data_IF_711242470613
#
_entry.id   IF_711242470613
#
_cell.length_a   1.000
_cell.length_b   1.000
_cell.length_c   1.000
_cell.angle_alpha   90.00
_cell.angle_beta   90.00
_cell.angle_gamma   90.00
#
_symmetry.space_group_name_H-M   'P 1'
#
loop_
_entity.id
_entity.type
_entity.pdbx_description
1 polymer ?
#
# COMPACT_ATOMS: atom_id res chain seq x y z
N UNK A 1 -22.99 23.52 14.07
CA UNK A 1 -23.82 22.49 13.85
C UNK A 1 -22.52 21.54 13.26
N UNK A 2 -22.00 20.66 14.01
CA UNK A 2 -20.83 20.06 13.67
C UNK A 2 -21.14 18.99 12.64
N UNK A 3 -20.33 19.48 11.56
CA UNK A 3 -20.28 17.94 10.23
C UNK A 3 -19.58 16.53 11.09
N UNK A 4 -20.03 16.05 11.86
CA UNK A 4 -19.69 14.38 11.99
C UNK A 4 -19.94 13.75 10.65
N UNK A 5 -18.76 14.37 9.81
CA UNK A 5 -18.61 13.50 8.91
C UNK A 5 -18.50 12.12 9.51
N UNK A 6 -19.73 10.88 9.29
CA UNK A 6 -19.89 10.03 9.63
C UNK A 6 -18.88 9.11 8.54
N UNK A 7 -17.71 8.57 9.25
CA UNK A 7 -16.72 7.51 8.38
C UNK A 7 -17.61 6.69 7.98
N UNK A 8 -19.10 6.55 7.72
CA UNK A 8 -20.13 5.99 6.98
C UNK A 8 -19.85 6.03 5.41
N UNK A 9 -18.71 7.36 5.07
CA UNK A 9 -18.45 7.03 4.01
C UNK A 9 -17.27 6.26 3.45
N UNK A 10 -16.83 5.85 4.88
CA UNK A 10 -15.55 4.62 4.24
C UNK A 10 -16.60 3.24 3.82
N UNK A 11 -17.20 3.07 3.01
CA UNK A 11 -18.12 1.65 2.22
C UNK A 11 -17.17 1.53 1.29
N UNK A 12 -16.33 1.37 0.95
CA UNK A 12 -15.29 0.96 -0.19
C UNK A 12 -14.10 -0.11 0.32
N UNK A 13 -13.89 -1.57 -0.19
CA UNK A 13 -12.79 -2.27 0.16
C UNK A 13 -12.04 -2.00 -0.49
N UNK A 14 -11.39 -0.47 -0.63
CA UNK A 14 -10.43 0.06 -1.67
C UNK A 14 -9.63 0.93 -0.64
N UNK A 15 -10.29 1.63 0.74
CA UNK A 15 -10.60 2.57 1.66
C UNK A 15 -8.42 1.94 2.12
N UNK A 16 -7.24 3.23 1.37
CA UNK A 16 -6.01 2.57 2.59
C UNK A 16 -5.83 4.05 3.30
N UNK A 17 -5.65 3.33 3.92
CA UNK A 17 -4.83 3.89 5.88
C UNK A 17 -3.82 3.65 6.15
N UNK A 18 -2.95 4.36 6.94
CA UNK A 18 -1.81 4.25 7.38
C UNK A 18 -1.92 4.84 9.19
N UNK A 19 -2.38 3.97 10.10
CA UNK A 19 -1.97 4.63 11.49
C UNK A 19 -0.55 4.51 12.13
N UNK A 20 -0.35 6.40 12.22
CA UNK A 20 0.72 6.70 12.99
C UNK A 20 1.24 5.51 14.38
N UNK A 21 2.84 5.18 14.76
CA UNK A 21 2.78 5.06 15.85
C UNK A 21 2.40 5.45 17.19
N UNK A 22 2.32 4.96 17.91
CA UNK A 22 1.50 5.17 19.33
C UNK A 22 -0.40 5.73 18.76
N UNK A 23 -0.53 5.37 18.00
CA UNK A 23 -2.21 5.62 17.20
C UNK A 23 -2.91 7.74 17.57
N UNK A 24 -1.81 8.26 17.32
CA UNK A 24 -1.87 9.28 17.50
C UNK A 24 -2.80 10.03 16.60
N UNK A 25 -2.30 9.96 15.58
CA UNK A 25 -2.85 10.35 14.18
C UNK A 25 -3.39 9.13 13.01
N UNK A 26 -4.06 9.43 12.03
CA UNK A 26 -4.19 8.40 11.07
C UNK A 26 -4.37 8.97 10.01
N UNK A 27 -3.34 8.79 8.50
CA UNK A 27 -3.56 8.91 7.61
C UNK A 27 -4.60 8.42 6.50
N UNK A 28 -5.35 9.29 5.68
CA UNK A 28 -6.27 8.20 5.02
C UNK A 28 -5.85 8.70 3.44
N UNK A 29 -5.90 7.54 2.06
CA UNK A 29 -5.71 7.85 1.17
C UNK A 29 -6.99 8.87 0.36
N UNK A 30 -6.86 9.88 0.08
CA UNK A 30 -7.91 10.66 -0.71
C UNK A 30 -7.80 10.43 -2.19
N UNK A 31 -7.16 10.66 -2.53
CA UNK A 31 -6.64 11.15 -3.96
C UNK A 31 -5.59 10.13 -4.55
N UNK A 32 -5.16 10.00 -5.96
CA UNK A 32 -3.75 9.98 -6.29
C UNK A 32 -2.52 10.04 -5.79
N UNK A 33 -2.36 11.40 -5.02
CA UNK A 33 -1.80 12.43 -4.68
C UNK A 33 -2.03 13.36 -3.48
N UNK A 34 -3.26 12.78 -2.74
CA UNK A 34 -3.53 13.43 -2.03
C UNK A 34 -3.77 12.74 -0.46
N UNK A 35 -3.16 12.72 0.63
CA UNK A 35 -3.97 12.39 1.95
C UNK A 35 -4.46 12.95 3.03
N UNK A 36 -5.09 12.77 3.89
CA UNK A 36 -5.85 13.14 4.90
C UNK A 36 -5.25 13.10 6.25
N UNK A 37 -5.38 13.64 6.60
CA UNK A 37 -4.64 13.87 8.05
C UNK A 37 -5.25 13.77 8.85
N UNK A 38 -5.70 12.56 10.17
CA UNK A 38 -6.85 12.77 11.29
C UNK A 38 -6.16 12.69 12.53
N UNK A 39 -5.93 13.76 13.57
CA UNK A 39 -5.81 13.54 14.67
C UNK A 39 -6.86 13.91 15.41
N UNK A 40 -6.96 12.66 16.26
CA UNK A 40 -8.22 13.05 17.37
C UNK A 40 -8.26 14.23 18.06
N UNK A 41 -7.11 14.57 18.39
CA UNK A 41 -6.94 15.96 19.92
C UNK A 41 -6.93 17.15 19.10
N UNK A 42 -6.50 17.25 17.79
CA UNK A 42 -6.94 18.64 16.87
C UNK A 42 -8.35 18.92 17.41
N UNK A 43 -8.29 20.22 17.19
CA UNK A 43 -9.34 20.73 16.94
C UNK A 43 -10.14 21.06 15.76
N UNK A 44 -9.05 21.05 14.64
CA UNK A 44 -9.44 21.14 13.41
C UNK A 44 -8.60 19.45 12.52
N UNK A 45 -9.60 18.84 12.47
CA UNK A 45 -9.10 17.44 11.85
C UNK A 45 -9.32 17.11 10.31
N UNK A 46 -9.56 18.28 9.19
CA UNK A 46 -9.41 17.98 8.38
C UNK A 46 -8.06 18.76 7.55
N UNK A 47 -6.73 18.04 7.78
CA UNK A 47 -5.91 18.81 6.99
C UNK A 47 -5.49 17.63 5.56
N UNK A 48 -5.95 18.75 4.97
CA UNK A 48 -5.46 17.73 3.43
C UNK A 48 -3.99 18.07 3.08
N UNK A 49 -3.35 16.92 2.92
CA UNK A 49 -1.72 16.57 2.80
C UNK A 49 -1.48 16.38 1.41
N UNK A 50 -1.06 17.36 0.85
CA UNK A 50 -0.72 16.91 -1.01
C UNK A 50 1.06 16.00 -0.71
N UNK A 51 1.09 15.04 -1.49
CA UNK A 51 2.26 14.34 -2.25
C UNK A 51 3.40 15.46 -2.51
N UNK A 52 4.48 15.03 -2.11
CA UNK A 52 5.59 16.37 -3.03
C UNK A 52 6.54 14.94 -3.51
N UNK A 53 6.67 14.76 -4.74
CA UNK A 53 8.03 13.64 -5.15
C UNK A 53 8.79 14.44 -5.81
N UNK A 54 10.04 14.27 -5.03
CA UNK A 54 10.76 15.47 -5.67
C UNK A 54 11.72 14.70 -6.65
N UNK A 55 11.57 13.33 -6.82
CA UNK A 55 12.38 12.62 -8.10
C UNK A 55 11.21 12.97 -9.75
N UNK A 56 11.92 13.67 -10.50
CA UNK A 56 11.34 13.54 -11.99
C UNK A 56 10.37 12.64 -12.31
N UNK A 57 11.46 11.03 -12.16
CA UNK A 57 10.69 9.50 -12.39
C UNK A 57 9.50 9.41 -12.08
N UNK A 58 8.86 9.72 -10.89
CA UNK A 58 8.20 9.23 -10.01
C UNK A 58 7.30 10.77 -10.07
N UNK A 59 6.92 11.69 -10.64
CA UNK A 59 6.14 12.90 -10.90
C UNK A 59 4.68 12.34 -11.03
N UNK A 60 4.13 11.90 -12.02
CA UNK A 60 3.34 10.61 -12.53
C UNK A 60 3.08 9.77 -11.29
N UNK A 61 3.74 8.86 -11.06
CA UNK A 61 3.25 8.26 -9.98
C UNK A 61 2.41 8.20 -9.04
N UNK A 62 1.31 7.50 -9.13
CA UNK A 62 0.33 7.70 -7.73
C UNK A 62 0.36 6.61 -6.70
N UNK A 63 -0.53 6.96 -5.22
CA UNK A 63 -0.56 6.25 -4.33
C UNK A 63 -0.75 4.93 -4.35
N UNK A 64 -0.34 4.37 -4.05
CA UNK A 64 -1.06 2.48 -3.96
C UNK A 64 -1.39 2.35 -2.56
N UNK A 65 -0.58 2.11 -2.13
CA UNK A 65 -0.88 1.76 -0.18
C UNK A 65 0.46 2.70 0.38
N UNK A 66 -0.17 2.94 2.07
CA UNK A 66 1.16 3.26 2.83
C UNK A 66 1.11 2.64 4.25
N UNK A 67 2.41 2.68 4.67
CA UNK A 67 2.24 1.91 6.31
C UNK A 67 3.32 2.92 7.03
N UNK A 68 3.30 2.86 8.50
CA UNK A 68 4.39 3.03 9.36
C UNK A 68 5.44 2.34 10.15
N UNK A 69 6.57 2.39 9.34
CA UNK A 69 7.94 1.50 9.52
C UNK A 69 8.13 1.69 10.74
N UNK A 70 8.13 1.34 12.02
CA UNK A 70 8.47 2.42 13.03
C UNK A 70 7.73 3.94 12.86
N UNK A 71 9.18 4.65 13.28
CA UNK A 71 8.63 6.19 12.84
C UNK A 71 8.58 6.36 12.02
N UNK A 72 8.55 6.12 10.88
CA UNK A 72 9.14 6.38 9.36
C UNK A 72 8.13 6.07 8.86
N UNK A 73 7.43 6.99 8.27
CA UNK A 73 5.94 6.72 6.55
C UNK A 73 6.83 6.47 5.90
N UNK A 74 6.10 5.01 5.11
CA UNK A 74 6.14 4.68 3.52
C UNK A 74 5.43 4.54 2.84
N UNK A 75 5.50 5.03 1.78
CA UNK A 75 4.20 5.29 0.77
C UNK A 75 4.89 4.16 -0.89
N UNK A 76 3.65 3.10 -1.21
CA UNK A 76 3.97 2.54 -2.44
C UNK A 76 3.69 3.34 -3.29
N UNK A 77 4.05 3.67 -4.20
CA UNK A 77 4.00 4.53 -5.76
C UNK A 77 3.61 3.60 -6.61
N UNK A 78 2.69 3.90 -7.53
CA UNK A 78 2.42 2.75 -8.57
C UNK A 78 2.50 3.82 -9.94
N UNK A 79 3.85 3.49 -11.09
CA UNK A 79 3.63 3.59 -11.96
C UNK A 79 2.46 3.85 -12.71
N UNK A 80 1.57 4.62 -13.40
CA UNK A 80 0.05 4.38 -14.08
C UNK A 80 0.55 3.53 -15.28
N UNK A 81 1.44 3.86 -16.01
CA UNK A 81 1.51 3.75 -17.16
C UNK A 81 2.04 1.46 -17.57
N UNK A 82 3.07 1.44 -16.37
CA UNK A 82 3.76 -0.16 -16.17
C UNK A 82 2.96 -1.16 -15.02
N UNK A 83 2.05 -0.37 -14.14
CA UNK A 83 2.04 -0.64 -12.59
C UNK A 83 2.84 -1.28 -12.37
N UNK A 84 4.61 -0.68 -12.64
CA UNK A 84 5.18 -1.11 -11.37
C UNK A 84 5.14 -0.53 -9.87
N UNK A 85 5.75 -0.70 -8.98
CA UNK A 85 5.75 -0.10 -7.54
C UNK A 85 7.42 0.37 -7.35
N UNK A 86 7.15 1.42 -6.12
CA UNK A 86 8.60 2.14 -5.92
C UNK A 86 8.40 2.02 -4.97
N UNK A 87 9.00 2.01 -3.71
CA UNK A 87 8.88 2.56 -2.30
C UNK A 87 8.96 3.87 -1.75
N UNK A 88 8.76 4.81 -1.53
CA UNK A 88 9.43 6.40 -0.73
C UNK A 88 9.08 5.87 0.69
N UNK A 89 10.21 6.59 1.04
CA UNK A 89 10.25 7.11 2.29
C UNK A 89 9.64 8.57 2.55
N UNK A 90 8.80 8.73 3.43
CA UNK A 90 8.27 9.77 3.84
C UNK A 90 8.01 10.85 5.17
N UNK A 91 7.87 11.84 4.69
CA UNK A 91 8.52 12.95 6.33
C UNK A 91 6.66 13.70 5.87
N UNK A 92 6.04 13.88 6.40
CA UNK A 92 5.05 14.57 6.97
C UNK A 92 5.09 16.20 7.41
N UNK A 93 4.79 17.26 6.93
CA UNK A 93 4.84 18.62 7.20
C UNK A 93 3.88 19.32 7.52
N UNK A 94 3.57 19.17 8.72
CA UNK A 94 1.76 19.93 8.57
C UNK A 94 2.09 21.84 8.68
N UNK A 95 3.35 22.03 8.37
CA UNK A 95 3.24 23.47 8.25
C UNK A 95 2.89 24.05 6.65
N UNK A 96 3.65 23.02 5.61
CA UNK A 96 3.41 23.05 4.40
C UNK A 96 2.12 22.68 3.93
N UNK A 97 1.84 21.50 4.82
CA UNK A 97 0.30 20.60 4.25
C UNK A 97 0.79 19.88 2.93
N UNK A 98 2.18 19.35 3.55
CA UNK A 98 2.87 17.88 2.38
C UNK A 98 3.05 16.76 2.92
N UNK A 99 3.18 15.83 2.35
CA UNK A 99 4.19 14.54 2.86
C UNK A 99 5.10 14.24 1.47
N UNK A 100 6.31 14.87 1.66
CA UNK A 100 6.98 14.74 1.32
C UNK A 100 8.09 13.42 1.23
N UNK A 101 8.12 12.85 -0.02
CA UNK A 101 9.19 11.76 -0.83
C UNK A 101 10.64 12.29 -0.28
N UNK A 102 11.25 11.53 0.54
CA UNK A 102 12.43 12.54 0.70
C UNK A 102 13.60 11.40 -0.25
N UNK A 103 13.19 9.61 -0.08
CA UNK A 103 14.39 8.63 -0.66
C UNK A 103 13.15 7.87 -1.18
N UNK A 104 13.78 7.10 -2.62
CA UNK A 104 12.74 6.44 -3.79
C UNK A 104 13.71 5.50 -3.51
N UNK A 105 13.65 3.82 -3.24
CA UNK A 105 13.95 2.41 -3.66
C UNK A 105 13.26 2.24 -4.87
N UNK A 106 13.53 1.96 -6.01
CA UNK A 106 12.54 1.28 -7.38
C UNK A 106 13.18 -0.53 -6.51
N UNK A 107 11.93 -0.77 -6.68
CA UNK A 107 11.47 -2.48 -6.48
C UNK A 107 10.89 -2.70 -7.81
N UNK A 108 11.43 -3.78 -8.38
CA UNK A 108 10.87 -4.71 -9.53
C UNK A 108 9.33 -5.58 -8.91
N UNK A 109 8.56 -4.86 -8.13
CA UNK A 109 7.02 -5.10 -7.70
C UNK A 109 6.56 -4.55 -9.04
N UNK A 110 5.46 -5.61 -9.45
CA UNK A 110 4.26 -4.83 -9.98
C UNK A 110 2.90 -5.49 -10.18
N UNK A 111 1.90 -4.54 -10.29
CA UNK A 111 0.66 -4.87 -9.67
C UNK A 111 0.03 -5.56 -10.93
N UNK A 112 -0.57 -6.98 -10.82
CA UNK A 112 -1.69 -7.40 -11.75
C UNK A 112 -2.69 -6.43 -12.51
N UNK A 113 -2.54 -6.42 -13.47
CA UNK A 113 -3.37 -5.36 -13.96
C UNK A 113 -4.85 -6.15 -14.80
N UNK A 114 -4.88 -7.29 -14.97
CA UNK A 114 -6.13 -8.20 -15.12
C UNK A 114 -6.07 -9.49 -14.63
N UNK A 115 -6.80 -9.94 -14.04
CA UNK A 115 -7.35 -11.12 -13.92
C UNK A 115 -6.42 -11.13 -12.21
N UNK A 116 -6.19 -10.22 -11.52
CA UNK A 116 -5.35 -10.20 -10.41
C UNK A 116 -5.53 -9.25 -9.17
N UNK A 117 -5.10 -9.68 -8.21
CA UNK A 117 -5.45 -8.55 -6.99
C UNK A 117 -3.73 -8.70 -6.30
N UNK A 118 -3.78 -7.13 -5.87
CA UNK A 118 -2.43 -7.19 -4.80
C UNK A 118 -2.58 -6.07 -4.28
N UNK A 119 -1.88 -6.42 -2.66
CA UNK A 119 -2.34 -5.45 -1.49
C UNK A 119 -1.02 -5.55 -0.56
N UNK A 120 -1.59 -4.53 0.06
CA UNK A 120 -0.63 -4.25 1.36
C UNK A 120 -1.25 -5.14 2.27
N UNK A 121 -0.73 -5.90 3.54
CA UNK A 121 -0.90 -6.69 4.16
C UNK A 121 0.05 -6.58 5.33
N UNK A 122 -0.57 -6.31 6.73
CA UNK A 122 0.90 -6.51 8.13
C UNK A 122 0.46 -7.91 8.31
N UNK A 123 2.00 -8.33 9.16
CA UNK A 123 2.14 -9.76 9.91
C UNK A 123 3.03 -9.20 11.49
N UNK A 124 3.36 -10.11 12.00
CA UNK A 124 4.21 -9.96 13.41
C UNK A 124 5.46 -9.53 12.46
N UNK A 125 5.51 -9.46 11.51
CA UNK A 125 7.32 -8.77 11.03
C UNK A 125 7.36 -7.72 10.35
N UNK A 126 5.73 -7.39 10.09
CA UNK A 126 5.52 -5.86 9.47
C UNK A 126 4.36 -5.86 8.09
N UNK A 127 5.12 -4.97 7.57
CA UNK A 127 4.29 -4.98 6.35
C UNK A 127 4.87 -5.95 4.68
N UNK A 128 3.88 -6.54 4.24
CA UNK A 128 4.18 -7.55 3.14
C UNK A 128 2.93 -7.37 2.01
N UNK A 129 3.86 -7.03 1.04
CA UNK A 129 2.96 -6.92 -0.33
C UNK A 129 2.79 -8.35 -1.00
N UNK A 130 1.37 -8.71 -0.77
CA UNK A 130 1.02 -10.16 -1.83
C UNK A 130 0.18 -9.29 -2.90
N UNK A 131 0.48 -10.27 -4.20
CA UNK A 131 -0.02 -10.40 -5.12
C UNK A 131 -0.30 -11.75 -5.78
N UNK A 132 -1.46 -12.18 -5.92
CA UNK A 132 -2.51 -13.05 -6.34
C UNK A 132 -3.53 -12.74 -7.63
N UNK A 133 -3.54 -14.13 -8.07
CA UNK A 133 -4.71 -13.88 -9.31
C UNK A 133 -6.07 -14.26 -9.02
N UNK A 134 -6.80 -13.32 -9.58
CA UNK A 134 -8.80 -13.33 -9.19
C UNK A 134 -9.51 -14.53 -9.18
N UNK A 135 -8.71 -15.32 -10.30
CA UNK A 135 -8.99 -16.98 -9.96
C UNK A 135 -8.24 -17.64 -10.18
N UNK A 136 -8.53 -18.79 -9.24
CA UNK A 136 -7.22 -20.21 -9.78
C UNK A 136 -7.93 -21.16 -10.35
N UNK A 137 -7.53 -20.86 -11.76
CA UNK A 137 -7.48 -21.94 -12.44
C UNK A 137 -6.49 -23.11 -13.26
N UNK A 138 -7.15 -24.38 -13.01
CA UNK A 138 -5.79 -25.11 -12.95
C UNK A 138 -5.21 -25.03 -13.92
N UNK A 139 -5.20 -24.85 -15.48
CA UNK A 139 -5.13 -25.21 -16.62
C UNK A 139 -4.14 -23.85 -17.05
N UNK A 140 -3.74 -23.30 -16.38
CA UNK A 140 -2.54 -22.12 -16.37
C UNK A 140 -1.81 -21.57 -15.48
N UNK A 141 -0.64 -22.12 -14.81
CA UNK A 141 0.22 -22.18 -13.93
C UNK A 141 0.57 -20.76 -13.53
N UNK A 142 0.22 -19.84 -14.32
CA UNK A 142 0.25 -18.38 -13.48
C UNK A 142 -0.52 -17.95 -12.81
N UNK A 143 -1.97 -18.48 -12.88
CA UNK A 143 -3.19 -17.89 -11.93
C UNK A 143 -3.11 -19.09 -11.31
N UNK A 144 -2.04 -19.84 -10.72
CA UNK A 144 -1.48 -20.64 -9.49
C UNK A 144 -0.88 -19.65 -8.30
N UNK A 145 -0.29 -18.71 -8.94
CA UNK A 145 1.11 -17.62 -8.26
C UNK A 145 0.73 -16.99 -7.11
N UNK A 146 0.62 -17.23 -5.87
CA UNK A 146 1.04 -16.16 -5.14
C UNK A 146 2.45 -15.26 -4.80
N UNK A 147 2.69 -14.51 -5.17
CA UNK A 147 3.99 -13.75 -4.98
C UNK A 147 3.84 -12.78 -4.09
N UNK A 148 4.80 -13.07 -2.73
CA UNK A 148 4.65 -12.41 -1.28
C UNK A 148 5.97 -11.86 -1.21
N UNK A 149 5.97 -10.90 -1.27
CA UNK A 149 7.04 -9.53 -0.78
C UNK A 149 7.26 -9.27 0.79
N UNK A 150 8.15 -9.51 1.32
CA UNK A 150 8.24 -8.97 2.86
C UNK A 150 9.12 -7.33 2.75
N UNK A 151 8.07 -6.44 2.95
CA UNK A 151 8.37 -4.54 3.10
C UNK A 151 9.38 -4.29 4.37
N UNK A 152 9.42 -4.56 5.30
CA UNK A 152 9.47 -4.75 6.39
C UNK A 152 11.30 -4.95 5.76
N UNK A 153 11.26 -6.31 6.00
CA UNK A 153 12.20 -7.48 5.88
C UNK A 153 13.57 -6.53 4.65
N UNK A 154 12.65 -6.06 3.67
CA UNK A 154 13.52 -5.06 2.32
C UNK A 154 14.27 -4.12 3.18
N UNK A 155 13.04 -3.24 3.97
CA UNK A 155 13.90 -1.90 4.45
C UNK A 155 14.75 -2.25 5.17
N UNK A 156 14.99 -3.38 6.15
CA UNK A 156 16.12 -3.54 6.66
C UNK A 156 17.18 -3.59 6.81
N UNK A 157 16.90 -4.85 6.13
CA UNK A 157 17.85 -5.74 5.29
C UNK A 157 18.71 -5.38 4.03
N UNK A 158 17.98 -4.87 3.34
CA UNK A 158 17.74 -4.25 1.65
C UNK A 158 18.15 -5.53 0.69
N UNK A 159 17.97 -6.52 1.27
CA UNK A 159 17.88 -8.18 0.37
C UNK A 159 15.99 -8.31 0.05
N UNK A 160 16.09 -7.91 -1.91
CA UNK A 160 15.41 -8.74 -1.86
C UNK A 160 14.65 -10.08 -2.21
N UNK A 161 13.70 -10.44 -1.33
CA UNK A 161 13.20 -11.60 -0.91
C UNK A 161 11.57 -11.97 -1.52
N UNK A 162 11.40 -12.03 -2.70
CA UNK A 162 10.03 -13.08 -3.46
C UNK A 162 10.23 -14.04 -3.00
N UNK A 163 9.12 -14.59 -2.64
CA UNK A 163 8.66 -15.87 -2.30
C UNK A 163 7.76 -15.81 -3.12
N UNK A 164 7.25 -17.10 -4.50
CA UNK A 164 6.57 -17.75 -5.30
C UNK A 164 5.52 -18.64 -4.22
N UNK A 165 4.42 -18.79 -4.22
CA UNK A 165 3.65 -20.10 -3.81
C UNK A 165 3.03 -20.46 -4.84
N UNK A 166 2.52 -22.32 -4.84
CA UNK A 166 1.87 -22.60 -6.19
C UNK A 166 0.68 -22.64 -5.03
N UNK A 167 -0.78 -23.04 -5.16
CA UNK A 167 -1.76 -23.16 -5.20
C UNK A 167 -1.68 -24.54 -5.81
N UNK A 168 -1.97 -25.53 -5.06
CA UNK A 168 -2.62 -26.98 -5.63
C UNK A 168 -3.59 -27.58 -5.35
N UNK A 169 -4.76 -27.36 -6.11
CA UNK A 169 -6.34 -27.75 -5.98
C UNK A 169 -6.10 -29.50 -5.81
N UNK A 170 -6.39 -30.21 -4.34
CA UNK A 170 -6.83 -31.62 -4.92
C UNK A 170 -7.62 -31.85 -5.09
N UNK A 171 -7.49 -32.89 -6.42
CA UNK A 171 -9.22 -33.11 -6.99
C UNK A 171 -9.52 -34.18 -5.52
N UNK A 172 -10.48 -33.93 -4.93
CA UNK A 172 -11.64 -34.80 -4.77
C UNK A 172 -11.82 -36.12 -5.01
N UNK A 173 -11.64 -37.00 -4.80
CA UNK A 173 -11.96 -38.33 -5.27
C UNK A 173 -13.28 -38.19 -4.96
N UNK A 174 -14.48 -38.12 -5.37
CA UNK A 174 -15.47 -38.44 -5.88
C UNK A 174 -15.89 -39.69 -5.95
N UNK A 175 -16.38 -40.64 -5.06
CA UNK A 175 -16.24 -41.86 -4.33
C UNK A 175 -17.72 -42.50 -5.61
N UNK A 176 -17.20 -43.76 -5.97
CA UNK A 176 -18.36 -44.06 -6.87
C UNK A 176 -18.80 -45.16 -6.50
#
# INVERSE_FOLDING_TARGET
MRDLRSFTGINSTQNIFAVSPGAEFVLFKKSSKELYYFDPELTDNNISLILIVSDHLHLDDTIFDLFFQNEQLVILLQNPEDGKISIGLCFIDLETHSVVVTEIKTIELQTKSKGGFSKLITDELGAIFISFPSTFENDNPKLREIEIFHLSDYLETGFNRTKKLCIEQRKLKSGG
#
